data_IF_817308991582
#
_entry.id   IF_817308991582
#
_cell.length_a   1.000
_cell.length_b   1.000
_cell.length_c   1.000
_cell.angle_alpha   90.00
_cell.angle_beta   90.00
_cell.angle_gamma   90.00
#
_symmetry.space_group_name_H-M   'P 1'
#
loop_
_entity.id
_entity.type
_entity.pdbx_description
1 polymer ?
#
# COMPACT_ATOMS: atom_id res chain seq x y z
N UNK A 1 -11.29 58.76 13.47
CA UNK A 1 -11.67 57.94 12.44
C UNK A 1 -13.09 58.08 11.75
N UNK A 2 -12.74 58.48 10.48
CA UNK A 2 -13.94 58.78 9.15
C UNK A 2 -14.69 57.63 8.84
N UNK A 3 -16.05 57.80 8.17
CA UNK A 3 -16.50 56.45 7.72
C UNK A 3 -15.89 56.07 6.12
N UNK A 4 -15.54 57.44 5.62
CA UNK A 4 -15.15 57.41 4.40
C UNK A 4 -13.46 56.51 4.45
N UNK A 5 -12.85 56.72 5.33
CA UNK A 5 -11.36 55.82 5.66
C UNK A 5 -11.61 54.44 6.34
N UNK A 6 -13.12 54.00 6.82
CA UNK A 6 -12.86 52.63 7.16
C UNK A 6 -13.54 52.09 6.04
N UNK A 7 -13.89 52.91 4.43
CA UNK A 7 -14.55 51.91 3.60
C UNK A 7 -13.33 52.34 2.36
N UNK A 8 -12.65 53.00 2.58
CA UNK A 8 -11.45 52.52 1.72
C UNK A 8 -10.25 51.43 2.15
N UNK A 9 -10.41 51.55 3.70
CA UNK A 9 -9.48 50.70 3.65
C UNK A 9 -10.09 49.18 4.12
N UNK A 10 -11.24 48.93 3.88
CA UNK A 10 -12.20 47.47 3.65
C UNK A 10 -12.42 47.49 2.22
N UNK A 11 -12.41 48.01 1.38
CA UNK A 11 -12.54 47.81 0.11
C UNK A 11 -10.73 47.42 -0.32
N UNK A 12 -9.82 47.61 -0.23
CA UNK A 12 -8.67 47.01 -0.25
C UNK A 12 -8.14 46.26 0.76
N UNK A 13 -8.68 45.92 1.67
CA UNK A 13 -8.89 44.57 2.10
C UNK A 13 -9.49 43.15 1.29
N UNK A 14 -10.33 44.15 0.94
CA UNK A 14 -11.49 43.07 0.33
C UNK A 14 -10.26 42.44 -1.12
N UNK A 15 -10.11 43.74 -1.97
CA UNK A 15 -9.39 43.77 -3.14
C UNK A 15 -8.10 42.41 -3.05
N UNK A 16 -7.67 42.80 -2.06
CA UNK A 16 -6.47 41.93 -1.97
C UNK A 16 -6.82 40.74 -1.15
N UNK A 17 -7.10 40.13 -0.58
CA UNK A 17 -8.46 38.80 0.06
C UNK A 17 -8.35 38.35 -1.69
N UNK A 18 -9.12 38.80 -2.34
CA UNK A 18 -9.30 38.28 -3.75
C UNK A 18 -8.84 38.00 -4.56
N UNK A 19 -7.46 38.88 -4.23
CA UNK A 19 -5.85 38.23 -5.01
C UNK A 19 -5.21 36.96 -4.59
N UNK A 20 -5.10 36.92 -3.44
CA UNK A 20 -4.75 36.03 -2.19
C UNK A 20 -4.73 34.78 -2.33
N UNK A 21 -6.53 34.69 -2.11
CA UNK A 21 -7.05 33.26 -2.04
C UNK A 21 -6.88 32.01 -2.86
N UNK A 22 -6.72 32.55 -4.87
CA UNK A 22 -6.83 31.60 -5.84
C UNK A 22 -5.02 31.06 -5.41
N UNK A 23 -3.92 31.82 -5.40
CA UNK A 23 -3.15 31.57 -5.07
C UNK A 23 -2.50 30.79 -3.70
N UNK A 24 -2.89 30.82 -2.80
CA UNK A 24 -3.20 29.96 -1.56
C UNK A 24 -3.95 28.88 -2.06
N UNK A 25 -5.06 28.56 -2.67
CA UNK A 25 -5.68 27.52 -2.71
C UNK A 25 -4.54 26.45 -3.50
N UNK A 26 -4.17 26.79 -4.78
CA UNK A 26 -2.98 26.17 -5.39
C UNK A 26 -1.55 25.80 -4.49
N UNK A 27 -1.24 26.81 -3.58
CA UNK A 27 -0.32 26.03 -2.75
C UNK A 27 -0.54 25.23 -1.89
N UNK A 28 -1.68 25.14 -1.44
CA UNK A 28 -2.47 24.00 -0.05
C UNK A 28 -2.64 22.97 -1.67
N UNK A 29 -2.89 22.85 -2.50
CA UNK A 29 -2.87 21.71 -3.67
C UNK A 29 -1.82 20.80 -3.79
N UNK A 30 -1.08 21.85 -4.28
CA UNK A 30 0.38 21.34 -4.02
C UNK A 30 1.12 20.88 -3.07
N UNK A 31 0.86 21.19 -2.08
CA UNK A 31 1.24 20.58 -0.37
C UNK A 31 0.65 19.08 -0.73
N UNK A 32 -0.67 19.52 -0.56
CA UNK A 32 -1.01 17.61 -0.99
C UNK A 32 -1.02 16.75 -1.81
N UNK A 33 -0.64 17.16 -2.74
CA UNK A 33 -0.12 16.22 -4.01
C UNK A 33 1.27 15.49 -3.80
N UNK A 34 2.02 16.72 -3.06
CA UNK A 34 3.73 16.30 -2.93
C UNK A 34 3.18 15.27 -1.39
N UNK A 35 2.91 15.31 -1.15
CA UNK A 35 2.34 14.06 0.62
C UNK A 35 1.77 13.24 0.27
N UNK A 36 0.79 13.26 -1.08
CA UNK A 36 0.18 11.74 -1.53
C UNK A 36 1.20 10.71 -2.15
N UNK A 37 2.35 11.94 -2.80
CA UNK A 37 3.33 11.17 -4.27
C UNK A 37 3.69 10.55 -2.81
N UNK A 38 4.59 11.02 -1.63
CA UNK A 38 5.14 10.52 -0.61
C UNK A 38 4.81 9.41 0.21
N UNK A 39 3.38 9.79 0.46
CA UNK A 39 2.57 8.58 1.43
C UNK A 39 2.74 7.03 0.21
N UNK A 40 2.50 7.46 -1.23
CA UNK A 40 2.17 6.27 -2.32
C UNK A 40 3.77 5.49 -2.21
N UNK A 41 5.11 6.09 -2.26
CA UNK A 41 6.18 6.06 -2.56
C UNK A 41 6.88 5.17 -1.24
N UNK A 42 6.35 5.76 0.12
CA UNK A 42 6.44 5.18 1.51
C UNK A 42 5.52 3.81 1.48
N UNK A 43 4.55 4.09 1.28
CA UNK A 43 3.99 2.06 0.87
C UNK A 43 4.30 0.77 0.01
N UNK A 44 4.61 1.83 -1.35
CA UNK A 44 5.82 0.90 -2.27
C UNK A 44 6.75 0.55 -1.88
N UNK A 45 7.81 1.00 -0.78
CA UNK A 45 9.30 0.86 -0.28
C UNK A 45 8.50 -0.22 1.09
N UNK A 46 7.37 -0.21 1.74
CA UNK A 46 7.23 -0.75 2.77
C UNK A 46 7.19 -2.35 1.68
N UNK A 47 5.93 -2.27 1.03
CA UNK A 47 5.64 -3.48 -0.20
C UNK A 47 6.78 -4.30 -0.27
N UNK A 48 7.93 -3.40 -1.00
CA UNK A 48 8.98 -4.39 -1.49
C UNK A 48 10.03 -4.78 -0.42
N UNK A 49 10.14 -4.25 0.68
CA UNK A 49 10.46 -4.36 2.13
C UNK A 49 9.81 -5.74 2.75
N UNK A 50 8.49 -6.01 2.69
CA UNK A 50 7.64 -6.80 3.37
C UNK A 50 8.13 -8.10 2.19
N UNK A 51 7.96 -8.20 0.55
CA UNK A 51 8.31 -8.83 -0.21
C UNK A 51 10.11 -9.11 -0.44
N UNK A 52 11.22 -8.47 0.26
CA UNK A 52 12.43 -9.00 0.42
C UNK A 52 12.49 -9.57 1.54
N UNK A 53 11.98 -9.85 2.47
CA UNK A 53 11.74 -9.99 3.76
C UNK A 53 11.30 -11.29 3.92
N UNK A 54 10.04 -11.70 3.12
CA UNK A 54 9.30 -12.94 2.88
C UNK A 54 10.24 -14.04 2.07
N UNK A 55 11.02 -13.30 1.09
CA UNK A 55 12.19 -13.97 0.53
C UNK A 55 12.78 -14.37 1.41
N UNK A 56 13.63 -13.36 1.67
CA UNK A 56 14.61 -14.14 3.04
C UNK A 56 14.12 -15.02 3.90
N UNK A 57 13.21 -15.35 4.49
CA UNK A 57 12.54 -15.89 5.35
C UNK A 57 12.49 -17.52 4.55
N UNK A 58 12.27 -17.57 3.39
CA UNK A 58 11.44 -18.55 2.39
C UNK A 58 13.14 -19.57 2.45
N UNK A 59 14.03 -18.43 1.91
CA UNK A 59 15.18 -18.89 1.72
C UNK A 59 16.24 -19.34 2.79
N UNK A 60 15.89 -18.70 3.90
CA UNK A 60 16.65 -19.97 5.43
C UNK A 60 15.97 -21.08 5.32
N UNK A 61 14.50 -20.94 5.26
CA UNK A 61 13.87 -21.93 5.90
C UNK A 61 14.19 -23.63 4.92
N UNK A 62 14.62 -23.25 3.09
CA UNK A 62 14.62 -23.82 2.45
C UNK A 62 16.21 -24.23 2.99
N UNK A 63 17.27 -23.51 2.89
CA UNK A 63 18.40 -24.09 3.44
C UNK A 63 18.39 -24.78 4.40
N UNK A 64 17.78 -24.40 5.38
CA UNK A 64 17.41 -25.75 6.78
C UNK A 64 17.17 -26.67 6.60
N UNK A 65 16.16 -26.90 5.63
CA UNK A 65 15.71 -28.09 4.68
C UNK A 65 16.36 -28.95 3.76
N UNK A 66 17.29 -28.18 3.07
CA UNK A 66 17.78 -29.15 2.13
C UNK A 66 19.36 -28.81 2.30
N UNK A 67 19.78 -30.27 1.91
CA UNK A 67 21.88 -30.25 2.25
C UNK A 67 22.44 -30.09 0.62
N UNK A 68 21.24 -30.27 -0.16
CA UNK A 68 22.07 -30.16 -1.45
C UNK A 68 21.65 -29.00 -2.55
N UNK A 69 22.55 -28.26 -3.19
CA UNK A 69 22.86 -26.96 -3.79
C UNK A 69 21.49 -27.07 -4.94
N UNK A 70 21.47 -28.28 -5.78
CA UNK A 70 20.39 -28.14 -6.58
C UNK A 70 18.92 -28.36 -6.35
N UNK A 71 18.71 -29.01 -5.13
CA UNK A 71 17.28 -29.43 -4.79
C UNK A 71 17.08 -27.79 -4.21
N UNK A 72 17.98 -27.16 -3.00
CA UNK A 72 17.76 -26.00 -2.34
C UNK A 72 17.29 -24.76 -3.85
N UNK A 73 17.72 -24.70 -4.92
CA UNK A 73 17.38 -23.91 -6.10
C UNK A 73 16.18 -24.05 -6.53
N UNK A 74 16.18 -25.41 -6.45
CA UNK A 74 14.63 -25.46 -7.32
C UNK A 74 13.55 -25.55 -6.37
N UNK A 75 13.21 -26.01 -5.24
CA UNK A 75 12.68 -25.59 -4.03
C UNK A 75 12.43 -23.89 -3.74
N UNK A 76 12.87 -23.50 -4.19
CA UNK A 76 13.11 -21.88 -3.87
C UNK A 76 12.38 -21.55 -5.09
N UNK A 77 12.68 -21.61 -6.04
CA UNK A 77 11.92 -21.14 -7.10
C UNK A 77 10.59 -21.73 -7.44
N UNK A 78 10.00 -23.02 -7.01
CA UNK A 78 9.06 -23.49 -6.98
C UNK A 78 8.41 -22.54 -6.12
N UNK A 79 9.31 -22.67 -4.51
CA UNK A 79 8.38 -21.63 -3.36
C UNK A 79 7.98 -20.23 -3.75
N UNK A 80 8.90 -19.43 -4.94
CA UNK A 80 8.60 -18.52 -5.23
C UNK A 80 7.22 -18.25 -6.36
N UNK A 81 7.15 -19.29 -6.63
CA UNK A 81 6.24 -19.57 -8.11
C UNK A 81 4.95 -19.35 -7.40
N UNK A 82 4.94 -20.20 -5.67
CA UNK A 82 3.88 -20.43 -5.11
C UNK A 82 3.25 -19.33 -4.30
N UNK A 83 4.41 -19.18 -3.81
CA UNK A 83 4.20 -17.56 -2.98
C UNK A 83 3.55 -16.40 -3.99
N UNK A 84 4.10 -16.17 -5.28
CA UNK A 84 2.92 -15.55 -6.29
C UNK A 84 1.84 -15.61 -6.76
N UNK A 85 1.46 -17.00 -7.22
CA UNK A 85 -0.10 -17.59 -7.40
C UNK A 85 -0.82 -17.50 -6.14
N UNK A 86 -0.36 -17.33 -4.86
CA UNK A 86 -0.95 -17.25 -3.82
C UNK A 86 -1.25 -15.87 -3.51
N UNK A 87 -0.10 -14.75 -3.85
CA UNK A 87 -0.34 -13.52 -3.10
C UNK A 87 0.78 -13.03 -2.10
N UNK A 88 1.29 -13.80 -1.49
CA UNK A 88 1.79 -13.95 -0.17
C UNK A 88 3.18 -13.77 -0.26
N UNK A 89 3.55 -13.31 -1.80
CA UNK A 89 4.69 -12.23 -1.32
C UNK A 89 4.40 -10.70 -1.31
N UNK A 90 3.41 -10.12 -0.66
CA UNK A 90 2.98 -9.23 -1.13
C UNK A 90 2.33 -9.34 0.71
N UNK A 91 2.10 -7.90 1.47
CA UNK A 91 1.09 -7.77 2.22
C UNK A 91 0.27 -8.30 2.46
N UNK A 92 -0.23 -9.58 3.04
CA UNK A 92 -1.66 -10.18 3.21
C UNK A 92 -2.68 -9.12 3.39
N UNK A 93 -2.72 -8.39 3.97
CA UNK A 93 -3.67 -7.33 4.05
C UNK A 93 -3.44 -5.81 4.28
N UNK A 94 -4.27 -4.99 4.05
CA UNK A 94 -3.37 -3.56 4.81
C UNK A 94 -3.48 -3.16 5.83
N UNK A 95 -3.62 -4.24 6.90
CA UNK A 95 -3.28 -4.07 8.10
C UNK A 95 -1.94 -4.87 8.52
N UNK A 96 -1.61 -5.88 7.48
CA UNK A 96 -0.20 -6.06 7.44
C UNK A 96 1.15 -5.26 7.14
N UNK A 97 0.76 -4.09 6.89
CA UNK A 97 2.02 -3.12 7.01
C UNK A 97 2.29 -2.38 8.24
N UNK A 98 1.04 -2.16 8.97
CA UNK A 98 1.69 -1.61 10.06
C UNK A 98 1.76 -2.35 11.25
N UNK A 99 0.76 -3.97 11.39
CA UNK A 99 1.37 -4.80 12.44
C UNK A 99 1.89 -5.99 11.98
N UNK A 100 3.06 -6.51 12.58
CA UNK A 100 2.88 -7.31 12.81
C UNK A 100 1.87 -8.86 12.53
N UNK A 101 1.80 -9.22 12.08
CA UNK A 101 0.84 -10.23 12.25
C UNK A 101 1.23 -11.15 13.72
N UNK A 102 0.48 -10.44 15.06
CA UNK A 102 0.90 -11.11 16.36
C UNK A 102 -0.62 -11.66 16.71
N UNK A 103 -0.95 -12.70 15.33
CA UNK A 103 -1.58 -13.96 15.85
C UNK A 103 -0.11 -15.09 15.67
N UNK A 104 0.16 -15.69 16.96
CA UNK A 104 1.02 -17.07 16.69
C UNK A 104 0.13 -17.89 16.59
N UNK A 105 0.47 -17.83 14.89
CA UNK A 105 0.10 -19.03 13.96
C UNK A 105 -0.28 -18.10 12.73
N UNK A 106 0.14 -16.77 12.30
CA UNK A 106 0.24 -16.50 11.40
C UNK A 106 1.34 -16.54 9.92
N UNK A 107 1.74 -17.73 10.29
CA UNK A 107 2.61 -18.45 9.06
C UNK A 107 1.55 -18.93 7.65
N UNK A 108 2.24 -18.91 6.47
CA UNK A 108 1.67 -19.22 5.59
C UNK A 108 2.58 -20.37 5.16
N UNK A 109 2.10 -21.53 4.54
CA UNK A 109 3.07 -22.50 3.97
C UNK A 109 3.19 -22.15 2.15
N UNK A 110 4.39 -22.37 2.03
CA UNK A 110 4.44 -22.61 0.73
C UNK A 110 4.82 -23.70 -0.15
N UNK A 111 4.73 -24.27 -1.22
CA UNK A 111 5.12 -25.58 -1.65
C UNK A 111 6.10 -25.46 -2.02
N UNK A 112 7.32 -26.75 -1.69
CA UNK A 112 8.41 -26.96 -1.89
C UNK A 112 8.93 -27.86 -3.23
N UNK A 113 7.63 -28.43 -3.37
CA UNK A 113 7.82 -29.72 -4.23
C UNK A 113 7.70 -29.44 -5.24
N UNK A 114 8.59 -29.91 -6.66
CA UNK A 114 8.70 -29.15 -7.65
C UNK A 114 7.49 -30.31 -8.73
N UNK A 115 6.55 -30.66 -8.08
CA UNK A 115 6.05 -31.57 -8.84
C UNK A 115 4.19 -31.26 -8.43
N UNK A 116 4.22 -30.61 -7.65
CA UNK A 116 3.09 -30.61 -6.87
C UNK A 116 2.97 -28.69 -6.31
N UNK A 117 2.54 -27.97 -6.33
CA UNK A 117 2.13 -26.79 -6.16
C UNK A 117 1.09 -26.78 -4.72
N UNK A 118 0.98 -27.58 -4.00
CA UNK A 118 0.35 -28.02 -2.86
C UNK A 118 1.13 -27.11 -1.69
N UNK A 119 0.15 -26.59 -0.76
CA UNK A 119 0.78 -25.51 0.21
C UNK A 119 0.15 -26.23 1.68
N UNK A 120 0.47 -27.39 1.62
CA UNK A 120 0.55 -29.11 2.12
C UNK A 120 1.81 -28.64 3.22
N UNK A 121 1.48 -28.65 4.66
CA UNK A 121 2.62 -28.31 5.66
C UNK A 121 3.62 -29.83 5.13
N UNK A 122 3.32 -30.77 4.90
CA UNK A 122 4.28 -32.18 4.80
C UNK A 122 4.90 -31.62 3.77
N UNK A 123 5.02 -30.94 2.69
CA UNK A 123 5.40 -30.82 1.36
C UNK A 123 5.80 -29.17 1.12
N UNK A 124 5.53 -28.73 2.29
CA UNK A 124 6.04 -27.38 1.90
C UNK A 124 7.03 -26.59 3.76
N UNK A 125 7.43 -25.16 3.24
CA UNK A 125 7.46 -24.91 4.23
C UNK A 125 6.62 -23.39 4.49
N UNK A 126 6.84 -23.69 6.00
CA UNK A 126 6.24 -22.30 7.26
C UNK A 126 6.89 -21.26 6.88
N UNK A 127 6.44 -19.82 6.63
CA UNK A 127 7.00 -18.47 6.84
C UNK A 127 6.24 -18.11 7.74
N UNK A 128 7.13 -17.31 8.73
CA UNK A 128 6.46 -16.24 9.87
C UNK A 128 6.46 -15.17 9.50
N UNK A 129 5.67 -14.36 9.63
CA UNK A 129 5.82 -12.49 9.39
C UNK A 129 5.56 -11.73 11.14
N UNK A 130 7.19 -11.52 11.67
CA UNK A 130 7.71 -11.06 12.68
C UNK A 130 7.47 -9.82 12.85
N UNK A 131 7.82 -9.30 11.38
CA UNK A 131 7.97 -7.25 11.20
C UNK A 131 6.86 -6.23 10.91
N UNK A 132 6.93 -5.38 11.39
CA UNK A 132 6.06 -3.79 11.04
C UNK A 132 7.31 -3.38 9.40
N UNK A 133 6.44 -2.73 8.95
CA UNK A 133 7.15 -2.56 8.11
C UNK A 133 6.68 -1.15 7.54
N UNK A 134 5.92 -0.23 8.28
CA UNK A 134 5.21 1.33 8.58
C UNK A 134 4.95 1.12 10.22
N UNK A 135 5.14 2.46 10.47
CA UNK A 135 4.15 3.31 11.70
C UNK A 135 2.55 2.92 11.54
N UNK A 136 2.23 3.61 10.50
CA UNK A 136 0.91 3.99 10.20
C UNK A 136 0.31 4.52 8.78
N UNK A 137 -0.85 3.72 8.13
CA UNK A 137 -0.71 4.25 7.06
C UNK A 137 -1.44 5.85 7.31
N UNK A 138 -0.79 6.74 7.12
CA UNK A 138 -1.61 7.80 7.15
C UNK A 138 -2.61 8.63 6.36
N UNK A 139 -3.37 9.11 6.77
CA UNK A 139 -5.12 9.37 6.18
C UNK A 139 -4.38 10.30 4.83
N UNK A 140 -6.05 9.72 4.51
CA UNK A 140 -5.47 10.45 2.53
C UNK A 140 -5.38 12.15 2.91
N UNK A 141 -4.33 12.79 2.13
CA UNK A 141 -3.99 14.01 2.31
C UNK A 141 -5.08 15.09 1.91
N UNK A 142 -6.15 14.49 0.88
CA UNK A 142 -7.31 15.53 0.22
C UNK A 142 -8.61 14.73 0.99
N UNK A 143 -8.19 14.58 2.05
CA UNK A 143 -9.54 13.87 3.28
C UNK A 143 -9.36 15.35 3.90
N UNK A 144 -11.48 15.44 3.74
CA UNK A 144 -11.55 16.68 4.16
C UNK A 144 -11.42 17.97 2.73
N UNK A 145 -10.61 18.02 1.72
CA UNK A 145 -10.54 18.55 1.13
C UNK A 145 -11.81 18.27 -0.72
N UNK A 146 -11.45 16.83 -0.38
CA UNK A 146 -12.66 16.52 -1.19
C UNK A 146 -13.68 14.95 -0.85
N UNK A 147 -14.67 15.09 -0.53
CA UNK A 147 -15.67 14.05 -0.17
C UNK A 147 -15.29 12.41 -0.42
N UNK A 148 -14.77 12.47 -1.72
CA UNK A 148 -14.70 11.20 -1.72
C UNK A 148 -13.13 10.44 -1.85
N UNK A 149 -11.72 11.30 -1.36
CA UNK A 149 -10.71 10.95 -1.15
C UNK A 149 -10.21 9.83 -0.32
N UNK A 150 -9.69 8.86 -0.42
CA UNK A 150 -9.42 7.71 0.08
C UNK A 150 -8.27 6.86 -0.96
N UNK A 151 -7.53 5.92 0.01
CA UNK A 151 -6.89 4.85 -0.14
C UNK A 151 -7.51 3.65 -0.47
N UNK A 152 -7.36 3.14 -1.63
CA UNK A 152 -7.97 1.50 -2.07
C UNK A 152 -6.57 0.99 -2.45
N UNK A 153 -6.88 -0.45 -2.13
CA UNK A 153 -6.04 -1.34 -2.06
C UNK A 153 -5.79 -2.23 -3.25
N UNK A 154 -5.33 -3.01 -3.93
CA UNK A 154 -5.28 -3.71 -4.96
C UNK A 154 -4.77 -5.55 -4.71
N UNK A 155 -6.04 -6.75 -4.49
CA UNK A 155 -5.44 -7.49 -4.04
C UNK A 155 -4.85 -8.48 -4.98
N UNK A 156 -3.54 -8.88 -4.62
CA UNK A 156 -3.14 -10.03 -5.47
C UNK A 156 -3.61 -11.38 -6.06
N UNK A 157 -4.08 -11.59 -5.34
CA UNK A 157 -5.43 -12.52 -5.50
C UNK A 157 -6.78 -12.58 -4.50
N UNK A 158 -7.99 -12.89 -5.62
CA UNK A 158 -9.00 -12.86 -5.00
C UNK A 158 -9.74 -13.67 -6.04
N UNK A 159 -11.26 -14.35 -5.14
CA UNK A 159 -12.27 -15.04 -6.14
C UNK A 159 -12.66 -14.13 -7.17
N UNK A 160 -13.01 -13.10 -6.39
CA UNK A 160 -13.65 -12.12 -7.58
C UNK A 160 -13.09 -11.61 -8.41
N UNK A 161 -11.99 -12.09 -8.83
CA UNK A 161 -10.36 -11.98 -10.19
C UNK A 161 -9.40 -10.87 -9.46
N UNK A 162 -8.18 -11.04 -9.83
CA UNK A 162 -6.79 -10.75 -9.77
C UNK A 162 -6.83 -9.11 -9.56
N UNK A 163 -6.43 -8.03 -8.98
CA UNK A 163 -6.18 -6.92 -9.15
C UNK A 163 -7.57 -6.53 -8.33
N UNK A 164 -8.42 -6.79 -7.65
CA UNK A 164 -9.70 -6.33 -7.44
C UNK A 164 -9.59 -5.09 -6.34
N UNK A 165 -10.19 -3.99 -6.23
CA UNK A 165 -9.82 -2.63 -5.46
C UNK A 165 -10.43 -3.16 -4.01
N UNK A 166 -10.15 -3.11 -2.72
CA UNK A 166 -10.77 -2.67 -1.65
C UNK A 166 -10.32 -1.24 -0.30
N UNK A 167 -11.51 -0.83 -0.38
CA UNK A 167 -10.88 -0.03 0.73
C UNK A 167 -10.75 -0.80 2.33
N UNK A 168 -9.68 -0.27 3.21
CA UNK A 168 -9.05 -0.89 4.14
C UNK A 168 -9.70 -1.61 5.09
N UNK A 169 -10.64 -1.09 5.36
CA UNK A 169 -11.75 -1.47 6.49
C UNK A 169 -12.66 -2.18 5.92
N UNK A 170 -13.05 -3.05 4.45
CA UNK A 170 -13.70 -3.50 3.57
C UNK A 170 -12.63 -4.33 3.12
N UNK A 171 -11.37 -4.63 3.19
CA UNK A 171 -10.90 -5.64 2.71
C UNK A 171 -11.40 -7.72 2.92
N UNK A 172 -11.71 -8.10 2.37
CA UNK A 172 -12.29 -9.28 2.24
C UNK A 172 -11.68 -10.17 2.89
N UNK A 173 -11.85 -11.64 3.46
CA UNK A 173 -11.11 -12.61 4.04
C UNK A 173 -10.56 -13.13 2.21
N UNK A 174 -11.55 -13.06 1.08
CA UNK A 174 -11.47 -13.71 -0.02
C UNK A 174 -10.01 -13.48 -0.60
N UNK A 175 -9.52 -12.02 -0.66
CA UNK A 175 -8.63 -10.53 -0.93
C UNK A 175 -7.34 -11.42 -0.56
N UNK A 176 -5.75 -11.89 -0.81
CA UNK A 176 -4.67 -11.89 -0.21
C UNK A 176 -3.60 -10.94 -0.65
N UNK A 177 -2.74 -10.31 -0.22
CA UNK A 177 -1.43 -9.65 -1.06
C UNK A 177 -1.89 -8.09 -1.26
N UNK A 178 -1.49 -7.34 -0.54
CA UNK A 178 -1.79 -5.60 -1.12
C UNK A 178 -0.58 -5.51 -2.51
N UNK A 179 -0.88 -5.60 -3.82
CA UNK A 179 0.14 -5.60 -4.61
C UNK A 179 -0.09 -4.24 -4.93
N UNK A 180 -1.11 -3.72 -5.39
CA UNK A 180 -0.46 -2.08 -5.61
C UNK A 180 -1.85 -1.31 -4.54
N UNK A 181 -1.44 0.16 -3.72
CA UNK A 181 -2.16 1.10 -3.43
C UNK A 181 -2.13 2.40 -4.23
N UNK A 182 -3.69 3.30 -4.32
CA UNK A 182 -3.96 3.78 -5.63
C UNK A 182 -4.64 5.10 -4.68
N UNK A 183 -4.60 6.46 -4.91
CA UNK A 183 -5.40 7.45 -4.03
C UNK A 183 -6.62 7.41 -5.22
N UNK A 184 -7.94 7.84 -4.97
CA UNK A 184 -9.38 7.33 -5.10
C UNK A 184 -9.55 9.02 -5.06
N UNK A 185 -10.72 9.48 -5.73
CA UNK A 185 -11.73 10.71 -5.60
C UNK A 185 -11.27 11.97 -5.02
N UNK A 186 -9.85 11.98 -5.08
CA UNK A 186 -8.93 13.44 -4.78
C UNK A 186 -8.87 14.24 -6.46
N UNK A 187 -9.17 13.73 -7.48
CA UNK A 187 -9.42 14.63 -8.76
C UNK A 187 -8.38 14.56 -9.70
N UNK A 188 -8.41 16.03 -10.34
CA UNK A 188 -7.38 16.36 -10.78
C UNK A 188 -6.42 16.76 -10.17
N UNK A 189 -4.82 16.68 -10.78
CA UNK A 189 -3.78 17.18 -9.95
C UNK A 189 -3.74 18.80 -11.09
N UNK A 190 -2.91 19.47 -10.39
CA UNK A 190 -2.51 20.80 -11.14
C UNK A 190 -1.73 20.39 -12.42
N UNK A 191 -1.19 19.02 -12.54
CA UNK A 191 -0.63 19.00 -14.10
C UNK A 191 -1.03 18.40 -15.05
N UNK A 192 -2.88 18.14 -14.62
CA UNK A 192 -4.00 17.83 -15.46
C UNK A 192 -4.17 16.86 -14.87
N UNK A 193 -3.31 15.64 -14.85
CA UNK A 193 -3.05 14.29 -14.61
C UNK A 193 -4.30 13.67 -13.23
N UNK A 194 -4.87 12.41 -13.60
CA UNK A 194 -5.98 12.03 -12.57
C UNK A 194 -4.95 11.26 -11.75
N UNK A 195 -5.71 11.95 -10.50
CA UNK A 195 -5.09 11.75 -8.74
C UNK A 195 -5.16 10.00 -8.62
N UNK A 196 -6.39 9.57 -9.11
CA UNK A 196 -6.53 7.70 -9.90
C UNK A 196 -6.15 7.37 -10.32
N UNK A 197 -4.68 7.66 -11.26
CA UNK A 197 -3.94 7.09 -11.65
C UNK A 197 -2.23 6.63 -10.65
N UNK A 198 -2.46 7.39 -9.89
CA UNK A 198 -1.33 7.55 -8.91
C UNK A 198 -1.03 6.23 -8.11
#
# INVERSE_FOLDING_TARGET
MTIIELMVVTTILALMAALIFPSFRLMQQRDRENRLREILSELDAARDSYKSYVSRQMWDKIEAANSNNNTRNKAFKQALASATELGLLFPLSPASFVYPLHAPGASFTVATDPDDLSSDPAKGVSVSINRRFIRHIPPHPFAGWAANARFEFGSATDTAGPNKTYRETAWPTTATGVKNVWSVGAGLAIDGSSTDEW
#
